data_IF_162404121762
#
_entry.id   IF_162404121762
#
_cell.length_a   1.000
_cell.length_b   1.000
_cell.length_c   1.000
_cell.angle_alpha   90.00
_cell.angle_beta   90.00
_cell.angle_gamma   90.00
#
_symmetry.space_group_name_H-M   'P 1'
#
loop_
_entity.id
_entity.type
_entity.pdbx_description
1 polymer ?
#
# COMPACT_ATOMS: atom_id res chain seq x y z
N UNK A 1 14.58 -54.65 -9.33
CA UNK A 1 14.65 -53.59 -9.65
C UNK A 1 12.88 -52.87 -9.29
N UNK A 2 12.72 -52.75 -8.01
CA UNK A 2 11.42 -52.86 -7.71
C UNK A 2 11.33 -50.85 -7.69
N UNK A 3 10.44 -50.27 -9.06
CA UNK A 3 10.38 -48.92 -9.17
C UNK A 3 9.38 -48.24 -8.55
N UNK A 4 9.84 -47.33 -7.46
CA UNK A 4 9.30 -46.37 -6.39
C UNK A 4 8.13 -45.57 -7.46
N UNK A 5 6.89 -45.45 -7.93
CA UNK A 5 6.13 -44.96 -8.32
C UNK A 5 5.29 -44.32 -7.15
N UNK A 6 5.82 -43.02 -6.79
CA UNK A 6 4.72 -42.04 -6.00
C UNK A 6 3.09 -42.08 -6.85
N UNK A 7 2.60 -42.27 -5.22
CA UNK A 7 1.30 -41.94 -5.86
C UNK A 7 0.77 -40.90 -6.14
N UNK A 8 -0.53 -40.90 -7.62
CA UNK A 8 -0.90 -39.84 -7.73
C UNK A 8 -1.40 -38.54 -7.27
N UNK A 9 -1.37 -37.76 -6.64
CA UNK A 9 -2.13 -36.75 -6.14
C UNK A 9 -3.55 -36.83 -6.76
N UNK A 10 -4.51 -37.14 -5.56
CA UNK A 10 -6.06 -37.08 -5.82
C UNK A 10 -6.41 -35.91 -6.36
N UNK A 11 -7.66 -35.98 -7.41
CA UNK A 11 -8.02 -34.31 -8.02
C UNK A 11 -8.82 -33.78 -6.96
N UNK A 12 -8.51 -32.64 -6.32
CA UNK A 12 -9.55 -32.12 -5.66
C UNK A 12 -10.13 -30.28 -6.54
N UNK A 13 -11.37 -30.81 -6.57
CA UNK A 13 -11.79 -29.38 -7.67
C UNK A 13 -11.76 -28.22 -7.37
N UNK A 14 -11.57 -27.63 -7.79
CA UNK A 14 -11.33 -26.33 -7.68
C UNK A 14 -12.38 -25.51 -6.84
N UNK A 15 -12.82 -25.07 -5.97
CA UNK A 15 -14.44 -24.43 -5.67
C UNK A 15 -14.47 -23.40 -6.56
N UNK A 16 -15.76 -23.65 -7.25
CA UNK A 16 -15.92 -22.07 -8.25
C UNK A 16 -17.15 -21.77 -7.66
N UNK A 17 -17.07 -20.45 -7.09
CA UNK A 17 -17.88 -19.41 -7.01
C UNK A 17 -19.06 -19.33 -7.75
N UNK A 18 -20.39 -19.71 -7.72
CA UNK A 18 -21.33 -19.22 -8.77
C UNK A 18 -21.49 -17.85 -9.03
N UNK A 19 -20.88 -16.92 -8.62
CA UNK A 19 -20.91 -15.29 -8.46
C UNK A 19 -19.47 -14.99 -9.46
N UNK A 20 -18.39 -15.72 -9.77
CA UNK A 20 -16.98 -15.44 -10.27
C UNK A 20 -17.28 -14.11 -10.86
N UNK A 21 -18.42 -14.62 -12.29
CA UNK A 21 -18.48 -13.33 -13.15
C UNK A 21 -18.90 -12.12 -12.33
N UNK A 22 -19.56 -11.74 -11.74
CA UNK A 22 -20.15 -10.57 -11.16
C UNK A 22 -19.30 -10.23 -10.82
N UNK A 23 -17.84 -10.74 -9.86
CA UNK A 23 -16.97 -10.17 -8.92
C UNK A 23 -16.00 -9.65 -9.89
N UNK A 24 -15.77 -10.31 -10.79
CA UNK A 24 -14.60 -10.14 -11.78
C UNK A 24 -15.49 -8.66 -12.35
N UNK A 25 -16.51 -8.36 -12.62
CA UNK A 25 -17.08 -7.39 -13.30
C UNK A 25 -16.76 -6.13 -12.85
N UNK A 26 -17.51 -6.38 -11.12
CA UNK A 26 -17.21 -5.53 -9.34
C UNK A 26 -15.75 -4.72 -9.81
N UNK A 27 -14.56 -5.72 -10.14
CA UNK A 27 -13.52 -5.55 -9.30
C UNK A 27 -12.76 -4.31 -11.04
N UNK A 28 -13.48 -4.34 -11.79
CA UNK A 28 -13.26 -3.07 -13.17
C UNK A 28 -13.76 -2.15 -13.20
N UNK A 29 -14.60 -1.91 -11.51
CA UNK A 29 -15.32 -0.01 -11.72
C UNK A 29 -13.85 0.01 -10.29
N UNK A 30 -14.05 1.52 -10.77
CA UNK A 30 -13.55 2.57 -9.12
C UNK A 30 -14.15 2.19 -7.69
N UNK A 31 -14.13 2.51 -6.80
CA UNK A 31 -14.55 1.89 -5.65
C UNK A 31 -15.74 3.27 -5.59
N UNK A 32 -16.89 3.02 -4.67
CA UNK A 32 -17.83 3.83 -4.80
C UNK A 32 -17.32 5.02 -3.80
N UNK A 33 -17.98 6.12 -3.92
CA UNK A 33 -17.45 7.49 -3.10
C UNK A 33 -16.96 7.14 -1.27
N UNK A 34 -18.46 6.22 -1.23
CA UNK A 34 -18.29 5.75 0.53
C UNK A 34 -17.44 5.20 0.91
N UNK A 35 -17.05 4.18 -0.14
CA UNK A 35 -15.59 3.03 0.22
C UNK A 35 -14.42 3.81 -0.01
N UNK A 36 -14.10 4.78 -0.74
CA UNK A 36 -13.07 5.28 -0.80
C UNK A 36 -13.01 6.73 0.46
N UNK A 37 -13.82 6.99 0.71
CA UNK A 37 -13.91 8.44 1.95
C UNK A 37 -13.90 6.66 3.37
N UNK A 38 -14.24 6.02 3.30
CA UNK A 38 -13.89 5.28 4.40
C UNK A 38 -12.61 4.93 4.96
N UNK A 39 -12.05 4.31 3.81
CA UNK A 39 -10.36 4.31 3.65
C UNK A 39 -9.31 5.52 3.95
N UNK A 40 -9.81 6.45 3.28
CA UNK A 40 -9.18 7.90 3.21
C UNK A 40 -9.38 8.75 5.19
N UNK A 41 -10.41 8.85 5.66
CA UNK A 41 -10.50 8.60 6.74
C UNK A 41 -9.45 7.86 7.70
N UNK A 42 -9.43 6.72 7.75
CA UNK A 42 -8.38 5.90 8.37
C UNK A 42 -6.83 6.15 8.06
N UNK A 43 -6.12 6.65 6.89
CA UNK A 43 -5.32 7.00 6.71
C UNK A 43 -4.96 8.54 6.93
N UNK A 44 -6.10 8.93 6.63
CA UNK A 44 -5.83 10.74 7.34
C UNK A 44 -5.88 10.97 9.03
N UNK A 45 -6.68 10.26 9.57
CA UNK A 45 -6.71 9.67 10.54
C UNK A 45 -5.04 9.55 11.51
N UNK A 46 -4.79 8.53 11.06
CA UNK A 46 -3.12 8.03 10.91
C UNK A 46 -2.32 9.08 10.72
N UNK A 47 -2.04 9.35 9.77
CA UNK A 47 -1.42 10.76 9.27
C UNK A 47 -1.59 12.02 10.82
N UNK A 48 -2.57 12.24 10.75
CA UNK A 48 -2.59 13.29 11.77
C UNK A 48 -2.55 13.19 13.36
N UNK A 49 -2.72 11.80 13.73
CA UNK A 49 -1.79 11.43 15.38
C UNK A 49 -0.36 11.62 15.04
N UNK A 50 0.45 11.04 13.49
CA UNK A 50 2.00 11.34 13.64
C UNK A 50 2.23 12.68 13.32
N UNK A 51 1.38 13.66 13.00
CA UNK A 51 1.91 15.25 13.03
C UNK A 51 1.47 15.95 14.27
N UNK A 52 1.04 15.20 14.95
CA UNK A 52 0.61 15.78 16.15
C UNK A 52 1.20 15.14 17.00
N UNK A 53 2.53 14.23 17.23
CA UNK A 53 3.15 13.21 18.10
C UNK A 53 2.28 12.42 18.64
N UNK A 54 1.45 11.95 18.60
CA UNK A 54 0.61 11.06 19.20
C UNK A 54 0.84 9.90 18.35
N UNK A 55 1.44 9.60 17.41
CA UNK A 55 1.94 8.23 16.21
C UNK A 55 2.30 7.55 17.54
N UNK A 56 1.82 6.11 16.76
CA UNK A 56 2.35 4.82 17.17
C UNK A 56 2.90 4.15 15.90
N UNK A 57 3.21 2.80 15.94
CA UNK A 57 3.94 2.14 14.83
C UNK A 57 3.15 1.81 14.17
N UNK A 58 1.72 1.40 14.44
CA UNK A 58 0.32 1.17 13.72
C UNK A 58 0.01 1.95 12.86
N UNK A 59 0.33 3.37 13.05
CA UNK A 59 -0.20 4.85 12.87
C UNK A 59 0.69 4.87 11.46
N UNK A 60 1.94 4.72 11.82
CA UNK A 60 3.25 4.66 10.96
C UNK A 60 3.11 3.61 9.80
N UNK A 61 2.78 2.51 10.32
CA UNK A 61 2.68 1.00 8.99
C UNK A 61 1.39 1.54 8.22
N UNK A 62 0.45 2.15 8.90
CA UNK A 62 -1.04 2.61 8.36
C UNK A 62 -0.47 3.60 6.91
N UNK A 63 0.33 5.13 7.13
CA UNK A 63 0.51 5.75 6.20
C UNK A 63 1.39 5.26 5.33
N UNK A 64 2.65 4.48 5.65
CA UNK A 64 3.42 4.04 4.80
C UNK A 64 2.84 2.54 3.93
N UNK A 65 1.52 2.20 4.24
CA UNK A 65 1.02 1.28 3.13
C UNK A 65 0.38 2.35 1.80
N UNK A 66 -0.45 3.52 2.53
CA UNK A 66 -1.25 4.66 1.47
C UNK A 66 0.28 4.81 1.07
N UNK A 67 1.84 4.86 1.11
CA UNK A 67 2.66 5.57 0.27
C UNK A 67 3.30 4.75 -0.79
N UNK A 68 3.26 3.56 -0.08
CA UNK A 68 4.02 2.39 -0.89
C UNK A 68 2.57 2.31 -2.19
N UNK A 69 1.55 1.97 -1.83
CA UNK A 69 0.20 1.98 -2.99
C UNK A 69 0.18 3.05 -3.73
N UNK A 70 0.68 4.30 -3.55
CA UNK A 70 0.69 5.53 -3.95
C UNK A 70 1.81 5.14 -5.03
N UNK A 71 3.10 4.61 -4.61
CA UNK A 71 4.53 4.62 -5.71
C UNK A 71 3.80 4.02 -6.74
N UNK A 72 3.44 2.33 -6.24
CA UNK A 72 3.15 1.58 -7.22
C UNK A 72 1.93 2.28 -8.52
N UNK A 73 1.45 3.03 -7.87
CA UNK A 73 0.16 3.49 -9.32
C UNK A 73 0.57 4.38 -9.73
N UNK A 74 1.57 5.42 -9.37
CA UNK A 74 2.71 6.46 -9.98
C UNK A 74 3.34 5.46 -10.91
N UNK A 75 4.11 4.30 -10.50
CA UNK A 75 4.55 4.04 -11.79
C UNK A 75 3.98 3.32 -12.61
N UNK A 76 2.16 3.13 -12.86
CA UNK A 76 1.27 2.70 -13.61
C UNK A 76 0.74 3.65 -13.83
N UNK A 77 1.59 4.81 -14.37
CA UNK A 77 0.81 6.33 -14.93
C UNK A 77 -0.61 6.62 -14.21
N UNK A 78 -0.56 6.67 -12.70
CA UNK A 78 -1.37 7.33 -12.13
C UNK A 78 -0.87 8.45 -11.43
N UNK A 79 -0.54 10.03 -11.53
CA UNK A 79 -0.03 10.71 -11.11
C UNK A 79 1.46 10.48 -11.59
N UNK A 80 1.91 10.47 -12.55
CA UNK A 80 3.77 10.28 -12.40
C UNK A 80 4.43 11.23 -12.33
N UNK A 81 3.63 13.10 -12.21
CA UNK A 81 4.45 13.75 -12.35
C UNK A 81 4.80 13.91 -10.52
N UNK A 82 3.78 13.49 -9.64
CA UNK A 82 3.99 13.35 -8.19
C UNK A 82 5.01 12.44 -7.72
N UNK A 83 5.31 11.48 -8.65
CA UNK A 83 6.34 10.13 -8.26
C UNK A 83 7.25 10.56 -6.79
N UNK A 84 8.22 11.94 -7.84
CA UNK A 84 9.03 12.62 -6.88
C UNK A 84 9.13 12.72 -5.32
N UNK A 85 7.68 12.84 -5.11
CA UNK A 85 7.30 13.83 -3.78
C UNK A 85 6.90 12.48 -3.03
N UNK A 86 6.22 11.32 -3.94
CA UNK A 86 5.94 9.74 -3.19
C UNK A 86 7.24 9.39 -2.59
N UNK A 87 7.99 9.30 -3.50
CA UNK A 87 9.48 8.93 -3.72
C UNK A 87 10.23 9.77 -1.38
N UNK A 88 10.53 10.64 -1.99
CA UNK A 88 11.06 11.78 -0.72
C UNK A 88 10.06 11.59 0.43
N UNK A 89 8.32 11.13 0.05
CA UNK A 89 7.54 10.55 1.74
C UNK A 89 7.72 9.83 2.15
N UNK A 90 8.34 8.47 1.20
CA UNK A 90 8.82 7.35 1.87
C UNK A 90 9.92 7.39 2.15
N UNK A 91 11.20 8.06 2.20
CA UNK A 91 12.64 8.03 2.85
C UNK A 91 11.75 8.95 3.85
N UNK A 92 11.53 10.02 4.13
CA UNK A 92 11.00 10.37 5.19
C UNK A 92 10.33 9.71 6.33
N UNK A 93 9.74 8.30 5.99
CA UNK A 93 9.09 7.32 6.91
C UNK A 93 9.96 6.70 7.23
N UNK A 94 11.10 6.14 6.33
CA UNK A 94 12.14 5.37 6.84
C UNK A 94 13.19 6.35 8.23
N UNK A 95 13.27 7.28 8.07
CA UNK A 95 13.73 8.46 8.62
C UNK A 95 12.93 8.40 9.97
N UNK A 96 11.38 8.11 9.82
CA UNK A 96 10.32 8.42 10.90
C UNK A 96 10.43 7.07 11.99
N UNK A 97 10.65 5.75 11.45
CA UNK A 97 10.64 4.10 11.51
C UNK A 97 12.17 4.50 12.60
N UNK A 98 13.46 4.92 12.15
CA UNK A 98 14.78 4.96 12.19
C UNK A 98 14.90 5.78 14.07
N UNK A 99 14.27 7.25 13.56
CA UNK A 99 14.50 8.01 14.65
C UNK A 99 13.53 7.27 15.87
N UNK A 100 12.18 6.75 15.56
CA UNK A 100 11.37 6.13 16.85
C UNK A 100 12.24 5.46 17.60
N UNK A 101 13.11 4.04 16.56
CA UNK A 101 13.55 3.06 16.91
C UNK A 101 14.20 3.67 18.11
N UNK A 102 15.28 4.86 17.90
CA UNK A 102 15.88 5.47 19.13
C UNK A 102 15.56 6.04 20.31
N UNK A 103 14.62 6.52 19.77
CA UNK A 103 13.91 7.91 21.25
C UNK A 103 12.36 7.46 21.73
N UNK A 104 12.00 6.36 20.84
CA UNK A 104 10.20 5.92 21.14
C UNK A 104 9.69 6.66 20.40
N UNK A 105 9.94 7.46 19.74
CA UNK A 105 8.53 8.56 19.34
C UNK A 105 8.57 8.75 18.34
N UNK A 106 7.37 8.19 17.20
CA UNK A 106 6.95 8.60 15.98
C UNK A 106 6.25 9.83 16.03
N UNK A 107 6.98 10.07 14.76
CA UNK A 107 6.50 11.14 13.60
C UNK A 107 7.46 11.46 12.11
N UNK A 108 6.82 12.52 11.49
CA UNK A 108 7.43 13.12 10.37
C UNK A 108 8.65 14.08 10.83
N UNK A 109 9.68 14.21 10.17
CA UNK A 109 10.46 15.34 10.04
C UNK A 109 9.93 16.50 9.58
N UNK A 110 10.33 17.66 9.82
CA UNK A 110 9.07 19.02 8.87
C UNK A 110 10.20 18.73 7.14
N UNK A 111 10.67 18.49 6.89
CA UNK A 111 11.02 18.03 5.32
C UNK A 111 10.47 16.86 4.99
N UNK A 112 9.71 16.07 5.34
CA UNK A 112 9.22 14.75 5.30
C UNK A 112 7.47 15.19 5.52
N UNK A 113 7.17 16.08 5.94
CA UNK A 113 5.46 16.65 6.40
C UNK A 113 4.80 16.73 5.12
N UNK A 114 5.75 17.74 4.28
CA UNK A 114 4.78 18.15 3.09
C UNK A 114 4.66 17.12 2.40
N UNK A 115 5.65 16.75 1.77
CA UNK A 115 5.80 15.55 1.03
C UNK A 115 5.05 14.20 1.46
N UNK A 116 5.03 13.86 2.47
CA UNK A 116 3.67 12.43 3.23
C UNK A 116 2.29 13.35 2.70
N UNK A 117 1.69 14.34 3.20
CA UNK A 117 1.01 15.19 3.19
C UNK A 117 0.20 14.98 1.71
N UNK A 118 1.09 15.68 0.79
CA UNK A 118 0.97 15.85 -0.44
C UNK A 118 0.54 14.28 -1.13
N UNK A 119 1.98 13.10 -0.66
CA UNK A 119 1.39 11.56 -1.23
C UNK A 119 0.41 10.92 -0.54
N UNK A 120 -0.28 11.41 0.38
CA UNK A 120 -2.04 10.65 0.64
C UNK A 120 -2.71 11.87 0.17
N UNK A 121 -2.68 12.94 -0.18
CA UNK A 121 -3.55 13.65 -1.39
C UNK A 121 -3.72 13.03 -2.25
N UNK A 122 -2.09 12.52 -2.91
CA UNK A 122 -2.46 11.68 -4.45
C UNK A 122 -2.94 10.49 -4.36
N UNK A 123 -2.56 10.10 -3.33
CA UNK A 123 -3.77 8.24 -2.98
C UNK A 123 -4.76 8.55 -2.86
N UNK A 124 -5.33 9.35 -2.17
CA UNK A 124 -6.91 9.90 -2.54
C UNK A 124 -7.80 9.88 -3.65
N UNK A 125 -6.47 10.69 -4.44
CA UNK A 125 -7.07 11.09 -6.20
C UNK A 125 -6.96 9.60 -7.07
N UNK A 126 -6.07 8.60 -6.84
CA UNK A 126 -5.73 7.52 -7.41
C UNK A 126 -7.04 6.24 -6.84
N UNK A 127 -7.16 6.42 -5.36
CA UNK A 127 -8.73 6.06 -5.21
C UNK A 127 -9.87 6.03 -5.76
N UNK A 128 -10.00 7.12 -6.58
CA UNK A 128 -11.04 7.62 -6.99
C UNK A 128 -11.25 7.10 -8.26
N UNK A 129 -10.09 7.05 -8.96
CA UNK A 129 -9.91 6.97 -10.65
C UNK A 129 -9.62 5.45 -11.18
N UNK A 130 -8.37 5.17 -10.13
CA UNK A 130 -8.05 3.29 -10.36
C UNK A 130 -9.15 2.35 -9.94
N UNK A 131 -9.24 1.42 -10.84
CA UNK A 131 -10.49 0.23 -10.46
C UNK A 131 -9.69 -0.29 -9.35
N UNK A 132 -10.78 -1.15 -8.66
CA UNK A 132 -10.97 -1.72 -7.71
C UNK A 132 -9.57 -3.58 -7.64
N UNK A 133 -9.27 -3.33 -8.82
CA UNK A 133 -8.63 -4.71 -9.94
C UNK A 133 -7.26 -3.86 -9.52
N UNK A 134 -6.81 -2.89 -10.09
CA UNK A 134 -5.83 -2.19 -9.97
C UNK A 134 -5.16 -1.66 -9.11
N UNK A 135 -6.02 -1.53 -7.94
CA UNK A 135 -5.77 -0.95 -6.54
C UNK A 135 -5.32 -2.64 -5.78
N UNK A 136 -6.07 -3.27 -6.22
CA UNK A 136 -5.54 -4.94 -5.42
C UNK A 136 -4.44 -5.22 -5.73
N UNK A 137 -3.96 -5.24 -7.08
CA UNK A 137 -2.56 -5.17 -8.09
C UNK A 137 -1.57 -4.83 -7.40
N UNK A 138 -1.77 -3.18 -6.65
CA UNK A 138 -1.30 -2.33 -6.47
C UNK A 138 -0.16 -3.14 -5.08
N UNK A 139 -1.15 -3.64 -3.95
CA UNK A 139 -1.62 -3.88 -2.96
C UNK A 139 -0.81 -5.10 -2.80
N UNK A 140 -1.06 -6.08 -3.89
CA UNK A 140 0.13 -7.29 -4.14
C UNK A 140 1.33 -7.38 -4.62
N UNK A 141 1.43 -6.40 -5.11
CA UNK A 141 3.35 -5.62 -5.85
C UNK A 141 3.57 -5.54 -4.27
N UNK A 142 2.84 -4.44 -3.43
CA UNK A 142 3.25 -3.97 -2.39
C UNK A 142 4.31 -5.19 -1.60
N UNK A 143 3.11 -6.09 -0.97
CA UNK A 143 3.64 -7.33 -0.48
C UNK A 143 4.73 -7.81 -1.13
N UNK A 144 4.61 -8.17 -2.29
CA UNK A 144 5.73 -8.43 -2.88
C UNK A 144 7.29 -8.12 -2.83
N UNK A 145 7.15 -6.85 -2.99
CA UNK A 145 7.91 -6.13 -2.46
C UNK A 145 8.75 -6.06 -1.05
N UNK A 146 7.96 -6.36 0.35
CA UNK A 146 8.25 -6.68 1.10
C UNK A 146 8.85 -7.82 1.54
N UNK A 147 7.88 -8.86 1.02
CA UNK A 147 8.50 -10.23 1.03
C UNK A 147 10.08 -10.51 0.19
N UNK A 148 10.35 -9.88 -0.87
CA UNK A 148 11.40 -9.68 -1.43
C UNK A 148 13.07 -8.74 -0.53
N UNK A 149 12.53 -8.35 0.34
CA UNK A 149 13.12 -7.70 1.43
C UNK A 149 13.84 -6.33 0.34
N UNK A 150 12.85 -5.56 -0.35
CA UNK A 150 12.87 -4.53 -1.35
C UNK A 150 11.95 -3.15 -0.79
N UNK A 151 11.20 -3.61 0.43
CA UNK A 151 10.60 -2.69 1.09
C UNK A 151 11.54 -1.38 1.28
N UNK A 152 11.20 0.02 -0.26
CA UNK A 152 12.11 0.60 -0.15
C UNK A 152 13.36 1.19 0.59
N UNK A 153 14.06 0.36 0.26
CA UNK A 153 15.78 0.43 0.19
C UNK A 153 16.42 0.67 -1.41
N UNK A 154 15.83 1.81 -1.95
CA UNK A 154 17.03 2.38 -2.62
C UNK A 154 17.27 3.92 -2.04
N UNK A 155 18.29 3.13 -1.23
CA UNK A 155 19.70 4.05 -0.92
C UNK A 155 20.96 3.42 -1.07
N UNK A 156 21.45 4.11 -2.45
CA UNK A 156 22.75 3.95 -2.87
C UNK A 156 22.77 4.73 -3.76
#
# INVERSE_FOLDING_TARGET
MAGNKKPRKAYRPRAISRTIGIDVLERRTPMDTSQSTDLGIAYHVALDEMLKGRGNEEHWSTVVCALNIALVLTERGYGEEVMPTVKRALDGAVRARDRARKCGRWGFDGDAMSDVRRAVELHDEQMRVATKAVVLNALAEVHRRIDAGHAFKEAA
#
